data_IF_942435971365
#
_entry.id   IF_942435971365
#
_cell.length_a   1.000
_cell.length_b   1.000
_cell.length_c   1.000
_cell.angle_alpha   90.00
_cell.angle_beta   90.00
_cell.angle_gamma   90.00
#
_symmetry.space_group_name_H-M   'P 1'
#
loop_
_entity.id
_entity.type
_entity.pdbx_description
1 polymer ?
#
# COMPACT_ATOMS: atom_id res chain seq x y z
N UNK A 1 14.34 8.81 -9.26
CA UNK A 1 13.25 8.03 -8.60
C UNK A 1 13.64 6.79 -9.88
N UNK A 2 14.40 5.84 -9.63
CA UNK A 2 14.88 4.79 -10.83
C UNK A 2 14.11 3.68 -10.52
N UNK A 3 13.82 2.60 -11.75
CA UNK A 3 13.32 1.20 -11.38
C UNK A 3 14.26 0.29 -10.26
N UNK A 4 13.20 -0.09 -9.34
CA UNK A 4 13.91 -0.74 -8.44
C UNK A 4 14.31 -2.03 -8.86
N UNK A 5 15.79 -2.13 -8.50
CA UNK A 5 16.43 -3.55 -8.88
C UNK A 5 15.53 -4.53 -8.25
N UNK A 6 15.14 -6.06 -9.21
CA UNK A 6 14.90 -6.85 -8.48
C UNK A 6 15.68 -8.05 -8.34
N UNK A 7 15.74 -9.06 -7.04
CA UNK A 7 16.76 -10.07 -7.40
C UNK A 7 16.52 -11.10 -8.19
N UNK A 8 17.03 -11.70 -8.99
CA UNK A 8 16.56 -12.51 -9.90
C UNK A 8 16.75 -14.13 -8.88
N UNK A 9 15.64 -14.40 -8.59
CA UNK A 9 15.38 -15.90 -7.91
C UNK A 9 14.48 -16.54 -8.73
N UNK A 10 13.99 -17.54 -8.13
CA UNK A 10 12.80 -18.57 -8.56
C UNK A 10 12.28 -18.61 -7.52
N UNK A 11 10.67 -19.01 -7.76
CA UNK A 11 9.47 -19.44 -6.31
C UNK A 11 10.62 -20.54 -5.60
N UNK A 12 10.86 -21.56 -6.37
CA UNK A 12 11.59 -22.57 -5.80
C UNK A 12 12.67 -22.41 -4.91
N UNK A 13 13.67 -21.53 -5.47
CA UNK A 13 14.81 -21.42 -4.71
C UNK A 13 14.35 -20.57 -3.86
N UNK A 14 13.28 -20.03 -3.79
CA UNK A 14 13.44 -18.86 -2.85
C UNK A 14 12.73 -19.71 -1.57
N UNK A 15 11.34 -20.72 -1.98
CA UNK A 15 11.29 -22.04 -0.98
C UNK A 15 11.61 -22.50 -0.32
N UNK A 16 13.40 -23.10 -1.05
CA UNK A 16 14.10 -23.69 0.16
C UNK A 16 15.27 -23.04 0.98
N UNK A 17 15.41 -21.74 0.97
CA UNK A 17 16.02 -20.73 1.78
C UNK A 17 14.90 -20.66 2.67
N UNK A 18 13.18 -20.39 1.99
CA UNK A 18 13.02 -20.25 3.43
C UNK A 18 12.63 -21.14 4.51
N UNK A 19 12.75 -22.80 3.59
CA UNK A 19 12.51 -23.55 5.00
C UNK A 19 14.47 -23.80 5.36
N UNK A 20 15.14 -23.11 4.97
CA UNK A 20 16.72 -23.25 5.76
C UNK A 20 16.77 -22.27 6.87
N UNK A 21 15.92 -20.63 6.57
CA UNK A 21 15.91 -19.65 6.95
C UNK A 21 14.89 -20.25 8.79
N UNK A 22 14.17 -20.60 8.37
CA UNK A 22 12.84 -20.96 9.61
C UNK A 22 13.61 -22.27 10.43
N UNK A 23 14.61 -22.89 9.78
CA UNK A 23 15.26 -24.00 10.67
C UNK A 23 16.32 -23.71 11.54
N UNK A 24 16.85 -22.75 11.46
CA UNK A 24 18.07 -21.70 11.74
C UNK A 24 17.93 -21.07 12.87
N UNK A 25 16.64 -20.08 12.39
CA UNK A 25 15.91 -19.31 13.11
C UNK A 25 15.38 -19.03 14.41
N UNK A 26 14.30 -20.58 14.31
CA UNK A 26 13.18 -21.39 14.87
C UNK A 26 13.76 -22.57 15.91
N UNK A 27 14.81 -22.87 14.93
CA UNK A 27 15.52 -24.40 16.02
C UNK A 27 14.42 -25.70 15.76
N UNK A 28 13.27 -25.28 14.64
CA UNK A 28 12.43 -26.38 14.50
C UNK A 28 12.63 -27.26 13.56
N UNK A 29 11.45 -28.40 13.21
CA UNK A 29 11.76 -28.81 12.20
C UNK A 29 10.66 -28.20 11.07
N UNK A 30 10.68 -27.82 9.70
CA UNK A 30 9.50 -27.63 8.93
C UNK A 30 9.33 -29.01 8.01
N UNK A 31 7.34 -29.05 8.77
CA UNK A 31 6.39 -29.96 8.49
C UNK A 31 6.24 -29.94 6.88
N UNK A 32 6.23 -28.78 6.47
CA UNK A 32 5.31 -28.44 5.04
C UNK A 32 5.08 -26.98 4.81
N UNK A 33 5.33 -26.35 3.12
CA UNK A 33 6.00 -25.29 2.31
C UNK A 33 4.44 -24.89 1.83
N UNK A 34 3.69 -23.96 1.67
CA UNK A 34 3.15 -23.74 0.48
C UNK A 34 2.78 -22.32 -0.11
N UNK A 35 3.38 -21.97 -1.04
CA UNK A 35 3.40 -20.95 -2.15
C UNK A 35 1.70 -20.20 -1.58
N UNK A 36 1.70 -19.04 -1.00
CA UNK A 36 0.42 -18.20 -0.83
C UNK A 36 0.67 -17.13 -2.05
N UNK A 37 1.16 -16.50 -2.67
CA UNK A 37 1.61 -15.74 -3.78
C UNK A 37 2.78 -15.07 -3.49
N UNK A 38 2.62 -14.03 -4.51
CA UNK A 38 3.75 -12.63 -4.94
C UNK A 38 3.32 -11.69 -5.72
N UNK A 39 4.13 -11.04 -5.25
CA UNK A 39 3.98 -9.28 -6.01
C UNK A 39 4.99 -9.41 -6.89
N UNK A 40 5.09 -7.73 -7.09
CA UNK A 40 6.49 -7.39 -7.92
C UNK A 40 7.97 -7.66 -6.58
N UNK A 41 7.40 -7.18 -6.06
CA UNK A 41 8.74 -7.38 -4.41
C UNK A 41 9.05 -8.19 -3.57
N UNK A 42 8.30 -9.48 -3.91
CA UNK A 42 8.44 -10.76 -2.97
C UNK A 42 7.60 -12.20 -3.13
N UNK A 43 7.91 -12.46 -2.40
CA UNK A 43 7.34 -14.16 -2.27
C UNK A 43 6.83 -14.77 -1.16
N UNK A 44 5.58 -15.48 -1.09
CA UNK A 44 5.08 -15.39 0.33
C UNK A 44 4.61 -16.96 0.43
N UNK A 45 5.24 -17.16 1.55
CA UNK A 45 4.97 -18.97 2.00
C UNK A 45 4.37 -19.25 3.60
N UNK A 46 3.53 -19.95 3.50
CA UNK A 46 3.17 -20.28 4.70
C UNK A 46 3.90 -21.40 5.09
N UNK A 47 4.60 -21.34 6.33
CA UNK A 47 5.54 -22.34 6.61
C UNK A 47 4.79 -23.14 7.66
N UNK A 48 4.47 -24.77 8.10
CA UNK A 48 3.88 -25.46 9.40
C UNK A 48 5.46 -25.99 10.10
N UNK A 49 5.28 -25.79 10.72
CA UNK A 49 6.88 -26.36 12.12
C UNK A 49 6.14 -26.89 12.83
N UNK A 50 7.03 -28.04 13.50
CA UNK A 50 6.88 -28.88 14.50
C UNK A 50 6.57 -28.21 16.22
N UNK A 51 6.70 -27.21 15.85
CA UNK A 51 6.91 -26.55 17.59
C UNK A 51 6.23 -24.93 17.20
N UNK A 52 5.59 -24.59 18.77
CA UNK A 52 5.14 -22.99 18.70
C UNK A 52 5.83 -22.02 18.00
N UNK A 53 4.90 -21.00 17.22
CA UNK A 53 3.73 -20.78 16.69
C UNK A 53 3.58 -21.65 16.05
N UNK A 54 3.50 -23.14 15.21
CA UNK A 54 2.92 -24.22 14.56
C UNK A 54 2.52 -23.75 13.20
N UNK A 55 2.78 -22.42 12.62
CA UNK A 55 2.44 -21.95 11.42
C UNK A 55 3.25 -20.50 10.90
N UNK A 56 4.13 -19.89 10.28
CA UNK A 56 4.57 -18.71 10.54
C UNK A 56 4.11 -18.74 8.39
N UNK A 57 4.00 -17.20 8.53
CA UNK A 57 4.66 -16.89 6.97
C UNK A 57 6.20 -16.59 6.87
N UNK A 58 6.77 -16.90 6.12
CA UNK A 58 7.63 -15.91 4.96
C UNK A 58 7.13 -15.27 3.86
N UNK A 59 8.30 -14.02 3.84
CA UNK A 59 8.41 -13.38 2.62
C UNK A 59 9.80 -13.02 2.26
N UNK A 60 9.92 -13.68 1.13
CA UNK A 60 11.35 -13.26 0.95
C UNK A 60 11.16 -11.88 -0.08
N UNK A 61 12.18 -11.41 0.17
CA UNK A 61 12.13 -9.80 -0.51
C UNK A 61 12.88 -9.53 -1.11
N UNK A 62 12.61 -9.62 -3.00
CA UNK A 62 13.39 -9.08 -3.85
C UNK A 62 13.98 -8.08 -3.88
N UNK A 63 13.67 -7.13 -2.96
CA UNK A 63 15.21 -5.92 -2.82
C UNK A 63 15.71 -5.70 -1.96
N UNK A 64 16.82 -5.18 -1.55
CA UNK A 64 17.23 -5.09 -0.45
C UNK A 64 16.60 -3.52 0.47
N UNK A 65 17.10 -4.04 1.29
CA UNK A 65 16.59 -3.43 2.60
C UNK A 65 14.67 -3.19 2.54
N UNK A 66 13.65 -3.99 1.89
CA UNK A 66 12.57 -4.12 2.14
C UNK A 66 11.80 -4.64 3.48
N UNK A 67 12.88 -5.67 3.39
CA UNK A 67 12.24 -6.53 5.08
C UNK A 67 12.17 -6.46 5.87
N UNK A 68 13.53 -5.26 6.35
CA UNK A 68 13.33 -4.60 7.80
C UNK A 68 12.63 -3.15 7.49
N UNK A 69 12.37 -2.69 6.30
CA UNK A 69 10.99 -1.27 6.47
C UNK A 69 9.58 -2.08 6.47
N UNK A 70 9.56 -2.67 5.91
CA UNK A 70 8.35 -3.67 6.37
C UNK A 70 8.37 -3.95 7.84
N UNK A 71 8.93 -4.85 8.32
CA UNK A 71 9.12 -5.29 9.74
C UNK A 71 8.72 -3.80 10.78
N UNK A 72 9.76 -2.77 10.33
CA UNK A 72 9.54 -1.73 11.37
C UNK A 72 8.16 -1.13 11.45
N UNK A 73 7.60 -1.11 9.65
CA UNK A 73 6.16 -0.60 9.57
C UNK A 73 5.33 -1.00 10.02
N UNK A 74 4.80 -2.65 10.08
CA UNK A 74 4.33 -3.73 10.98
C UNK A 74 4.08 -3.32 12.09
N UNK A 75 5.23 -2.98 12.83
CA UNK A 75 5.55 -3.24 14.30
C UNK A 75 4.99 -1.44 14.91
N UNK A 76 5.15 -1.00 13.96
CA UNK A 76 4.86 1.26 14.48
C UNK A 76 3.34 0.68 14.01
N UNK A 77 2.66 0.16 13.41
CA UNK A 77 1.36 -0.10 12.81
C UNK A 77 0.24 -0.85 13.70
N UNK A 78 1.01 -1.51 14.52
CA UNK A 78 0.70 -2.57 15.46
C UNK A 78 -0.04 -1.70 16.64
N UNK A 79 0.86 -0.87 16.90
CA UNK A 79 1.04 -0.14 18.79
C UNK A 79 -1.08 0.62 18.24
N UNK A 80 -1.35 0.03 18.97
CA UNK A 80 -2.99 0.26 19.38
C UNK A 80 -3.47 0.59 17.86
N UNK A 81 -3.44 -0.34 17.26
CA UNK A 81 -4.26 -1.02 15.88
C UNK A 81 -5.33 -1.33 16.12
N UNK A 82 -6.39 -0.94 15.84
CA UNK A 82 -8.01 -1.68 15.96
C UNK A 82 -8.70 -2.75 15.50
N UNK A 83 -7.52 -3.22 14.48
CA UNK A 83 -7.42 -4.45 13.89
C UNK A 83 -5.83 -5.34 14.05
N UNK A 84 -5.95 -6.64 13.99
CA UNK A 84 -4.98 -6.92 14.17
C UNK A 84 -3.78 -6.87 12.97
N UNK A 85 -2.71 -6.64 13.15
CA UNK A 85 -1.13 -6.08 11.99
C UNK A 85 -0.28 -7.58 12.79
N UNK A 86 -0.08 -8.71 11.71
CA UNK A 86 0.92 -9.69 12.03
C UNK A 86 2.15 -9.26 12.90
N UNK A 87 2.00 -10.28 14.01
CA UNK A 87 3.27 -9.64 14.32
C UNK A 87 4.41 -10.54 14.01
N UNK A 88 5.76 -9.32 13.61
CA UNK A 88 6.97 -9.61 12.93
C UNK A 88 7.79 -10.61 14.24
N UNK A 89 7.95 -12.22 14.01
CA UNK A 89 9.03 -12.46 14.65
C UNK A 89 10.18 -12.57 14.64
N UNK A 90 11.16 -12.40 13.32
CA UNK A 90 12.27 -11.75 12.45
C UNK A 90 12.46 -11.23 11.65
N UNK A 91 13.54 -10.85 10.95
CA UNK A 91 14.18 -10.46 9.49
C UNK A 91 15.58 -11.29 9.60
N UNK A 92 15.86 -11.44 8.60
CA UNK A 92 17.19 -12.22 8.05
C UNK A 92 17.46 -11.93 6.78
N UNK A 93 18.52 -11.08 6.95
CA UNK A 93 19.35 -10.22 5.95
C UNK A 93 19.94 -11.57 5.21
N UNK A 94 20.20 -11.40 3.95
CA UNK A 94 20.97 -12.31 2.72
C UNK A 94 22.26 -12.19 3.41
N UNK A 95 22.95 -13.37 3.14
CA UNK A 95 24.35 -13.72 3.56
C UNK A 95 24.68 -14.65 2.47
N UNK A 96 26.28 -14.89 2.41
CA UNK A 96 26.98 -16.15 1.71
C UNK A 96 26.04 -17.56 1.53
N UNK A 97 24.92 -17.80 2.19
CA UNK A 97 23.93 -19.14 2.08
C UNK A 97 22.60 -18.61 0.64
N UNK A 98 22.24 -17.45 1.77
CA UNK A 98 20.89 -17.17 1.26
C UNK A 98 20.99 -15.80 0.63
N UNK A 99 20.85 -15.90 -1.01
CA UNK A 99 21.23 -14.93 -1.39
C UNK A 99 19.96 -13.56 -1.72
N UNK A 100 18.75 -13.68 -0.52
CA UNK A 100 17.85 -12.70 -0.24
C UNK A 100 17.69 -12.79 0.67
N UNK A 101 16.85 -10.95 1.43
CA UNK A 101 16.14 -10.73 2.74
C UNK A 101 15.13 -11.38 2.98
N UNK A 102 14.75 -12.02 4.45
CA UNK A 102 13.13 -12.61 4.47
C UNK A 102 12.70 -11.97 5.53
N UNK A 103 11.55 -11.89 5.84
CA UNK A 103 10.83 -11.71 7.34
C UNK A 103 9.73 -12.86 7.47
N UNK A 104 9.60 -12.84 8.90
CA UNK A 104 9.39 -14.18 9.16
C UNK A 104 8.15 -13.08 10.37
N UNK A 105 6.76 -13.62 9.86
CA UNK A 105 5.74 -13.21 10.37
C UNK A 105 4.62 -14.00 10.99
N UNK A 106 3.58 -13.63 12.11
CA UNK A 106 2.92 -14.16 12.18
C UNK A 106 1.54 -14.59 10.83
N UNK A 107 1.35 -16.11 11.16
CA UNK A 107 0.29 -16.14 10.06
C UNK A 107 -0.98 -16.52 10.52
N UNK A 108 -1.83 -15.19 10.15
CA UNK A 108 -3.36 -14.90 10.44
C UNK A 108 -4.04 -15.38 9.24
N UNK A 109 -4.99 -16.80 9.97
CA UNK A 109 -6.11 -17.38 9.01
C UNK A 109 -7.60 -16.24 8.36
N UNK A 110 -6.70 -15.71 7.32
CA UNK A 110 -8.16 -15.19 6.85
C UNK A 110 -8.14 -15.49 4.94
N UNK A 111 -8.62 -14.88 4.28
CA UNK A 111 -8.72 -14.12 3.21
C UNK A 111 -8.72 -12.85 2.42
N UNK A 112 -7.85 -12.69 2.11
CA UNK A 112 -8.45 -11.07 0.77
C UNK A 112 -9.49 -11.18 0.58
N UNK A 113 -10.07 -10.06 0.69
CA UNK A 113 -11.11 -9.31 0.25
C UNK A 113 -11.48 -9.22 -1.55
N UNK A 114 -10.10 -9.42 -2.07
CA UNK A 114 -9.98 -9.40 -3.79
C UNK A 114 -10.11 -10.97 -4.10
N UNK A 115 -9.66 -11.48 -4.09
CA UNK A 115 -9.70 -13.20 -4.37
C UNK A 115 -10.90 -13.83 -4.34
N UNK A 116 -11.59 -13.69 -2.95
CA UNK A 116 -12.60 -14.51 -2.26
C UNK A 116 -13.83 -13.41 -2.84
N UNK A 117 -14.17 -13.60 -4.54
CA UNK A 117 -15.45 -12.65 -5.03
C UNK A 117 -16.83 -12.88 -4.55
N UNK A 118 -16.80 -14.41 -3.85
CA UNK A 118 -18.27 -14.41 -3.56
C UNK A 118 -18.28 -13.24 -2.13
N UNK A 119 -17.56 -12.55 -1.15
CA UNK A 119 -17.71 -10.91 -0.63
C UNK A 119 -18.45 -10.13 -1.38
N UNK A 120 -17.57 -9.64 -2.72
CA UNK A 120 -18.51 -8.91 -3.08
C UNK A 120 -20.15 -9.27 -3.09
N UNK A 121 -20.77 -10.66 -3.10
CA UNK A 121 -22.30 -10.55 -2.94
C UNK A 121 -22.98 -10.92 -1.92
N UNK A 122 -21.99 -10.10 -0.61
CA UNK A 122 -22.56 -10.14 0.74
C UNK A 122 -23.72 -8.98 0.75
N UNK A 123 -24.37 -8.85 1.60
CA UNK A 123 -25.42 -7.62 2.00
C UNK A 123 -24.85 -6.42 1.78
N UNK A 124 -25.44 -5.40 1.60
CA UNK A 124 -25.07 -3.86 1.34
C UNK A 124 -24.77 -3.95 3.58
N UNK A 125 -25.57 -4.49 4.03
CA UNK A 125 -25.50 -4.19 5.46
C UNK A 125 -24.14 -4.64 6.01
N UNK A 126 -23.38 -5.73 5.43
CA UNK A 126 -22.32 -6.33 5.96
C UNK A 126 -21.36 -5.90 5.30
N UNK A 127 -21.17 -4.94 3.63
CA UNK A 127 -20.07 -4.11 3.59
C UNK A 127 -20.35 -2.66 4.09
N UNK A 128 -21.38 -2.06 4.99
CA UNK A 128 -21.35 -1.77 5.62
C UNK A 128 -20.41 -1.76 6.85
N UNK A 129 -20.97 -2.37 7.90
CA UNK A 129 -19.93 -2.90 8.58
C UNK A 129 -18.79 -3.06 8.72
N UNK A 130 -18.13 -4.20 7.72
CA UNK A 130 -16.46 -4.27 7.00
C UNK A 130 -16.27 -2.69 7.22
N UNK A 131 -16.89 -1.69 6.52
CA UNK A 131 -16.38 -0.64 5.83
C UNK A 131 -16.27 0.64 6.91
N UNK A 132 -16.77 0.07 8.03
CA UNK A 132 -17.34 1.21 9.36
C UNK A 132 -15.54 0.70 10.13
N UNK A 133 -15.37 -0.80 10.36
CA UNK A 133 -14.70 -1.25 11.19
C UNK A 133 -12.94 -0.84 10.62
N UNK A 134 -13.28 -0.97 8.75
CA UNK A 134 -11.97 -0.69 8.24
C UNK A 134 -11.64 1.07 8.46
N UNK A 135 -12.60 1.73 8.06
CA UNK A 135 -12.26 3.21 8.28
C UNK A 135 -12.20 3.37 9.31
N UNK A 136 -12.35 2.98 11.07
CA UNK A 136 -12.03 3.02 12.36
C UNK A 136 -10.39 3.09 12.17
N UNK A 137 -9.65 1.55 11.96
CA UNK A 137 -8.72 1.29 11.94
C UNK A 137 -7.87 2.17 10.95
N UNK A 138 -7.74 2.62 10.15
CA UNK A 138 -7.53 3.71 9.28
C UNK A 138 -7.57 4.79 9.92
N UNK A 139 -8.51 5.36 10.49
CA UNK A 139 -8.62 6.72 11.21
C UNK A 139 -7.97 6.94 12.78
N UNK A 140 -7.73 5.72 13.16
CA UNK A 140 -6.99 5.60 14.34
C UNK A 140 -5.31 5.57 14.47
N UNK A 141 -4.93 5.16 13.04
CA UNK A 141 -3.86 5.77 12.71
C UNK A 141 -3.58 7.40 12.12
N UNK A 142 -4.61 7.71 11.47
CA UNK A 142 -4.88 9.35 10.87
C UNK A 142 -4.85 10.19 12.37
N UNK A 143 -5.12 9.34 13.55
CA UNK A 143 -5.06 10.29 14.74
C UNK A 143 -3.71 10.53 15.22
N UNK A 144 -2.76 9.56 14.98
CA UNK A 144 -1.57 9.10 15.29
C UNK A 144 -0.65 10.44 14.76
N UNK A 145 -0.12 11.42 15.38
CA UNK A 145 0.86 12.61 14.44
C UNK A 145 2.25 12.76 15.44
N UNK A 146 3.01 13.36 14.23
CA UNK A 146 4.36 13.25 14.43
C UNK A 146 4.44 15.25 13.89
N UNK A 147 5.69 15.23 14.51
CA UNK A 147 6.06 16.87 14.33
C UNK A 147 6.85 17.42 13.02
N UNK A 148 6.97 15.86 12.17
CA UNK A 148 7.76 15.79 11.12
C UNK A 148 7.19 15.25 9.97
N UNK A 149 6.98 15.84 8.47
CA UNK A 149 6.58 14.60 7.78
C UNK A 149 7.38 14.04 6.84
N UNK A 150 7.23 12.76 6.29
CA UNK A 150 8.17 12.42 5.73
C UNK A 150 7.74 10.60 5.89
N UNK A 151 8.85 9.57 5.41
CA UNK A 151 8.73 8.16 5.38
C UNK A 151 8.85 7.74 7.23
N UNK A 152 8.46 6.96 7.82
CA UNK A 152 8.30 6.48 9.36
C UNK A 152 9.54 6.88 10.02
N UNK A 153 10.68 6.08 9.33
CA UNK A 153 11.91 6.09 9.91
C UNK A 153 12.78 7.44 9.32
N UNK A 154 12.27 8.24 8.67
CA UNK A 154 13.20 9.53 8.37
C UNK A 154 12.65 10.64 8.16
N UNK A 155 11.38 11.10 9.01
CA UNK A 155 10.43 11.92 8.53
C UNK A 155 11.34 13.13 9.31
N UNK A 156 11.51 13.66 8.55
CA UNK A 156 12.32 15.27 8.64
C UNK A 156 11.73 16.93 7.70
N UNK A 157 10.71 16.71 7.26
CA UNK A 157 9.92 18.12 6.66
C UNK A 157 9.04 18.17 7.14
N UNK A 158 9.41 20.11 7.36
CA UNK A 158 8.12 20.56 8.45
C UNK A 158 6.91 20.88 7.83
N UNK A 159 6.81 20.36 6.42
CA UNK A 159 5.64 20.64 5.54
C UNK A 159 5.13 19.11 4.40
N UNK A 160 4.17 19.06 4.54
CA UNK A 160 3.27 18.06 3.60
C UNK A 160 4.07 18.27 2.54
N UNK A 161 4.17 19.36 1.99
CA UNK A 161 4.65 20.12 0.44
C UNK A 161 6.07 20.14 0.21
N UNK A 162 6.60 20.37 1.23
CA UNK A 162 8.07 20.08 0.80
C UNK A 162 8.33 19.02 0.81
N UNK A 163 8.25 17.98 1.12
CA UNK A 163 8.30 16.45 0.71
C UNK A 163 7.23 15.96 -0.74
N UNK A 164 6.28 16.45 -0.61
CA UNK A 164 5.21 15.69 -1.45
C UNK A 164 5.41 16.53 -2.82
N UNK A 165 5.66 17.56 -3.12
CA UNK A 165 5.69 18.27 -4.52
C UNK A 165 6.70 17.69 -5.03
N UNK A 166 8.11 18.00 -4.53
CA UNK A 166 9.29 17.51 -5.60
C UNK A 166 8.84 15.82 -5.69
N UNK A 167 8.20 15.24 -4.97
CA UNK A 167 8.18 13.35 -5.62
C UNK A 167 7.22 13.85 -6.68
N UNK A 168 6.42 14.40 -6.57
CA UNK A 168 4.97 14.59 -7.52
C UNK A 168 5.97 15.14 -8.73
N UNK A 169 6.50 15.74 -8.85
CA UNK A 169 7.24 16.46 -9.72
C UNK A 169 8.57 15.86 -10.66
N UNK A 170 9.52 14.99 -9.87
CA UNK A 170 9.85 13.79 -10.00
C UNK A 170 9.27 12.54 -11.32
N UNK A 171 8.17 12.02 -10.46
CA UNK A 171 6.98 11.69 -11.11
C UNK A 171 6.56 11.96 -12.71
N UNK A 172 6.04 13.66 -12.35
CA UNK A 172 5.89 14.17 -13.52
C UNK A 172 7.03 14.20 -15.13
N UNK A 173 8.10 14.90 -14.43
CA UNK A 173 9.18 14.52 -15.60
C UNK A 173 9.57 13.34 -16.01
N UNK A 174 9.45 11.85 -15.82
CA UNK A 174 9.58 11.18 -15.88
C UNK A 174 8.61 10.16 -16.59
N UNK A 175 6.97 11.02 -16.42
CA UNK A 175 5.88 10.53 -17.58
C UNK A 175 6.11 11.61 -18.55
N UNK A 176 6.76 12.53 -18.95
CA UNK A 176 7.31 13.28 -19.56
C UNK A 176 7.80 12.37 -20.80
N UNK A 177 8.85 12.17 -20.09
CA UNK A 177 10.24 11.31 -20.69
C UNK A 177 9.42 9.70 -21.41
N UNK A 178 8.64 9.13 -20.66
CA UNK A 178 7.65 8.10 -20.64
C UNK A 178 6.65 8.35 -22.80
N UNK A 179 6.09 9.26 -22.05
CA UNK A 179 5.69 9.92 -23.50
C UNK A 179 5.94 10.12 -24.65
N UNK A 180 7.11 10.68 -24.53
CA UNK A 180 8.44 11.03 -25.52
C UNK A 180 8.70 9.30 -25.96
N UNK A 181 9.01 8.77 -25.64
CA UNK A 181 8.86 7.36 -26.03
C UNK A 181 8.05 6.51 -26.17
N UNK A 182 6.70 7.07 -26.14
CA UNK A 182 5.50 5.81 -26.69
C UNK A 182 5.10 5.09 -25.78
N UNK A 183 5.83 4.89 -24.34
CA UNK A 183 5.13 3.92 -23.58
C UNK A 183 4.23 4.57 -22.36
N UNK A 184 3.73 6.13 -22.71
CA UNK A 184 2.70 6.50 -21.77
C UNK A 184 1.56 7.51 -22.95
N UNK A 185 0.59 7.15 -23.08
CA UNK A 185 -0.05 7.92 -24.01
C UNK A 185 -0.43 9.70 -23.99
N UNK A 186 0.08 10.00 -24.75
CA UNK A 186 0.18 11.95 -24.24
C UNK A 186 -1.53 12.46 -23.93
N UNK A 187 -2.36 11.97 -23.87
CA UNK A 187 -3.69 12.39 -23.33
C UNK A 187 -3.19 12.02 -21.81
N UNK A 188 -2.51 11.03 -21.23
CA UNK A 188 -2.61 10.81 -19.59
C UNK A 188 -1.99 11.75 -19.52
N UNK A 189 -0.70 12.15 -19.93
CA UNK A 189 0.34 13.49 -19.94
C UNK A 189 -0.19 14.81 -19.70
N UNK A 190 -1.42 14.70 -20.83
CA UNK A 190 -2.05 15.80 -20.73
C UNK A 190 -2.70 16.19 -19.73
N UNK A 191 -3.51 15.48 -18.74
CA UNK A 191 -4.36 15.67 -17.59
C UNK A 191 -3.20 15.63 -16.79
N UNK A 192 -2.33 14.90 -16.69
CA UNK A 192 -1.43 15.11 -15.39
C UNK A 192 -1.05 16.76 -15.28
N UNK A 193 -0.66 17.04 -16.43
CA UNK A 193 -0.39 18.48 -16.69
C UNK A 193 -0.99 19.36 -16.39
N UNK A 194 -2.11 19.15 -16.88
CA UNK A 194 -3.24 20.30 -16.32
C UNK A 194 -3.45 20.31 -14.58
N UNK A 195 -3.45 19.26 -14.21
CA UNK A 195 -3.82 19.01 -12.45
C UNK A 195 -2.51 19.90 -11.63
N UNK A 196 -1.13 19.88 -12.69
CA UNK A 196 -0.14 19.96 -12.31
C UNK A 196 -0.28 21.45 -12.03
N UNK A 197 -0.04 21.92 -13.26
CA UNK A 197 -0.48 23.85 -13.31
C UNK A 197 -1.59 24.32 -12.19
N UNK A 198 -2.00 23.97 -11.60
CA UNK A 198 -2.86 23.56 -10.59
C UNK A 198 -2.63 23.41 -9.45
N UNK A 199 -1.45 22.41 -9.26
CA UNK A 199 -1.38 22.39 -8.28
C UNK A 199 -1.65 23.16 -6.62
N UNK A 200 -1.17 24.26 -7.04
CA UNK A 200 -1.20 25.37 -5.52
C UNK A 200 -3.04 25.44 -5.17
N UNK A 201 -4.23 25.14 -6.15
CA UNK A 201 -5.43 25.03 -6.13
C UNK A 201 -5.87 24.04 -5.57
N UNK A 202 -4.95 22.46 -5.93
CA UNK A 202 -5.65 21.21 -5.66
C UNK A 202 -4.76 21.30 -3.88
N UNK A 203 -4.45 21.95 -3.58
CA UNK A 203 -3.27 21.74 -1.86
C UNK A 203 -3.76 23.15 -1.41
N UNK A 204 -4.55 23.91 -1.66
CA UNK A 204 -4.78 25.17 -0.79
C UNK A 204 -4.63 25.16 0.50
N UNK A 205 -5.47 23.98 0.78
CA UNK A 205 -5.50 23.70 2.25
C UNK A 205 -3.87 23.38 3.01
N UNK A 206 -3.64 23.67 3.85
CA UNK A 206 -2.55 23.18 4.20
C UNK A 206 -2.76 22.24 5.61
N UNK A 207 -2.00 20.80 5.52
CA UNK A 207 -1.95 19.80 6.46
C UNK A 207 -1.38 20.32 7.60
N UNK A 208 -2.32 20.43 8.54
CA UNK A 208 -1.90 20.44 10.27
C UNK A 208 -1.36 19.72 10.53
N UNK A 209 -1.70 18.35 10.51
CA UNK A 209 -0.69 17.77 11.44
C UNK A 209 -0.20 16.24 10.32
N UNK A 210 1.32 15.81 10.51
CA UNK A 210 1.93 14.93 10.00
C UNK A 210 1.39 13.44 10.93
N UNK A 211 0.12 12.95 9.56
CA UNK A 211 -0.51 11.86 10.50
C UNK A 211 0.50 10.51 9.99
N UNK A 212 0.01 9.43 10.71
CA UNK A 212 0.34 8.15 10.28
C UNK A 212 -0.09 7.43 9.49
N UNK A 213 0.04 7.31 8.45
CA UNK A 213 -0.42 6.48 7.08
C UNK A 213 0.33 4.91 6.95
N UNK A 214 -0.70 4.03 6.48
CA UNK A 214 -0.44 3.00 5.96
C UNK A 214 0.35 2.85 4.67
N UNK A 215 0.43 4.07 4.05
CA UNK A 215 0.51 3.71 2.48
C UNK A 215 0.51 3.06 1.25
N UNK A 216 -0.47 2.18 1.16
CA UNK A 216 -0.98 1.07 0.45
C UNK A 216 -2.18 0.16 1.01
N UNK A 217 -3.29 0.77 2.14
CA UNK A 217 -4.22 -0.17 2.50
C UNK A 217 -5.58 0.02 1.38
N UNK A 218 -4.96 -1.31 0.06
CA UNK A 218 -6.26 -1.51 -0.75
C UNK A 218 -6.72 -2.69 -0.05
N UNK A 219 -8.11 -3.48 -0.39
CA UNK A 219 -8.80 -4.56 0.05
C UNK A 219 -8.07 -5.53 -0.30
N UNK A 220 -7.09 -5.79 -1.16
CA UNK A 220 -6.33 -6.71 -0.99
C UNK A 220 -5.19 -7.05 0.37
N UNK A 221 -5.10 -6.34 1.12
CA UNK A 221 -4.22 -6.03 2.21
C UNK A 221 -4.99 -5.62 3.29
N UNK A 222 -6.48 -6.82 3.04
CA UNK A 222 -6.95 -6.81 4.19
C UNK A 222 -7.79 -8.42 4.09
N UNK A 223 -7.27 -8.67 5.83
CA UNK A 223 -7.70 -10.37 5.43
C UNK A 223 -9.14 -10.29 6.49
N UNK A 224 -10.37 -11.22 5.93
CA UNK A 224 -11.36 -11.54 6.87
C UNK A 224 -12.10 -12.79 6.34
N UNK A 225 -12.80 -12.88 7.28
CA UNK A 225 -13.43 -14.15 7.10
C UNK A 225 -14.37 -14.39 6.26
N UNK A 226 -14.99 -15.43 6.23
CA UNK A 226 -16.17 -16.20 5.43
C UNK A 226 -17.65 -15.19 5.59
N UNK A 227 -18.08 -14.18 6.86
CA UNK A 227 -19.03 -13.30 7.05
C UNK A 227 -18.25 -11.74 6.82
N UNK A 228 -17.24 -11.38 6.43
CA UNK A 228 -16.87 -10.49 5.69
C UNK A 228 -16.16 -9.46 7.42
N UNK A 229 -16.42 -10.30 8.09
CA UNK A 229 -15.23 -9.41 9.81
C UNK A 229 -13.97 -9.54 8.97
N UNK A 230 -13.14 -7.98 9.15
CA UNK A 230 -12.24 -7.83 9.13
C UNK A 230 -11.07 -8.52 10.17
N UNK A 231 -9.82 -9.00 9.69
CA UNK A 231 -9.13 -10.10 11.12
C UNK A 231 -7.74 -9.78 10.94
N UNK A 232 -7.03 -8.90 9.70
CA UNK A 232 -5.94 -8.40 10.01
C UNK A 232 -5.55 -7.43 8.64
N UNK A 233 -5.09 -6.45 8.88
CA UNK A 233 -4.07 -5.23 7.73
C UNK A 233 -2.81 -5.83 7.98
N UNK A 234 -1.92 -5.94 6.30
CA UNK A 234 -1.00 -6.53 6.22
C UNK A 234 -0.54 -5.96 5.20
N UNK A 235 0.82 -5.78 4.78
CA UNK A 235 1.98 -5.79 3.38
C UNK A 235 1.20 -3.74 3.34
N UNK A 236 1.76 -3.21 4.46
CA UNK A 236 2.09 -1.67 4.39
C UNK A 236 3.29 -1.49 3.36
N UNK A 237 3.28 -0.26 2.53
CA UNK A 237 4.18 0.29 1.91
C UNK A 237 4.67 1.38 1.93
N UNK A 238 5.71 1.69 2.07
CA UNK A 238 6.57 3.45 2.49
C UNK A 238 5.47 3.96 3.87
N UNK A 239 4.86 3.47 4.45
CA UNK A 239 4.30 3.92 5.49
C UNK A 239 4.73 5.62 6.08
N UNK A 240 4.01 6.80 5.93
CA UNK A 240 4.40 8.02 6.43
C UNK A 240 3.84 8.81 7.57
N UNK A 241 4.48 9.72 8.07
CA UNK A 241 4.08 10.68 8.48
C UNK A 241 3.59 11.69 7.53
N UNK A 242 2.49 11.79 7.00
CA UNK A 242 1.83 12.28 5.93
C UNK A 242 0.11 13.26 6.12
N UNK A 243 0.29 13.89 4.76
CA UNK A 243 -1.33 13.99 5.04
C UNK A 243 -2.19 12.79 4.74
N UNK A 244 -2.89 12.47 6.15
CA UNK A 244 -3.97 11.71 5.88
C UNK A 244 -4.94 11.18 4.15
N UNK A 245 -5.33 12.01 3.76
CA UNK A 245 -6.30 11.75 3.11
C UNK A 245 -5.39 11.36 1.12
N UNK A 246 -3.81 11.03 2.05
CA UNK A 246 -2.95 10.48 1.04
C UNK A 246 -3.39 9.34 0.85
N UNK A 247 -3.78 8.23 2.26
CA UNK A 247 -4.10 6.84 2.57
C UNK A 247 -5.51 6.41 1.40
N UNK A 248 -6.27 8.07 1.07
CA UNK A 248 -7.92 7.83 0.68
C UNK A 248 -7.92 7.49 -0.40
N UNK A 249 -7.03 7.42 -1.33
CA UNK A 249 -6.97 6.71 -3.09
C UNK A 249 -6.86 5.22 -3.01
N UNK A 250 -6.75 4.71 -2.05
CA UNK A 250 -6.92 3.34 -1.96
C UNK A 250 -8.21 2.32 -1.78
N UNK A 251 -9.16 3.72 -0.80
CA UNK A 251 -10.60 3.64 -0.58
C UNK A 251 -11.03 3.85 -1.59
N UNK A 252 -10.82 4.58 -2.57
CA UNK A 252 -11.34 5.41 -3.97
C UNK A 252 -10.77 4.17 -4.98
N UNK A 253 -10.40 3.33 -4.60
CA UNK A 253 -10.28 2.38 -5.90
C UNK A 253 -11.44 1.37 -5.97
N UNK A 254 -11.26 0.44 -7.57
CA UNK A 254 -12.36 -0.03 -7.91
C UNK A 254 -13.02 -0.97 -6.89
N UNK A 255 -11.80 -1.72 -6.14
CA UNK A 255 -12.56 -2.97 -5.00
C UNK A 255 -12.84 -2.01 -3.63
N UNK A 256 -12.27 -0.88 -3.15
CA UNK A 256 -12.61 -0.24 -2.22
C UNK A 256 -13.91 0.47 -2.55
N UNK A 257 -14.62 1.03 -3.18
CA UNK A 257 -15.69 1.52 -4.03
C UNK A 257 -16.50 0.44 -3.84
N UNK A 258 -16.12 -0.97 -4.06
CA UNK A 258 -17.48 -2.25 -4.12
C UNK A 258 -18.06 -2.37 -2.45
N UNK A 259 -16.98 -2.26 -1.78
CA UNK A 259 -17.16 -1.48 -0.32
C UNK A 259 -17.92 -0.85 0.22
N UNK A 260 -18.09 0.40 -0.29
CA UNK A 260 -18.04 1.87 0.23
C UNK A 260 -17.20 2.35 1.15
N UNK A 261 -15.78 1.90 1.16
CA UNK A 261 -14.72 2.53 2.28
C UNK A 261 -14.51 4.07 1.44
N UNK A 262 -14.63 4.28 0.69
CA UNK A 262 -13.81 6.21 0.61
C UNK A 262 -15.47 6.95 1.56
N UNK A 263 -16.76 6.17 0.79
CA UNK A 263 -17.63 7.34 1.42
C UNK A 263 -18.09 6.93 2.88
N UNK A 264 -17.51 5.81 3.16
CA UNK A 264 -17.92 5.56 4.89
C UNK A 264 -16.59 6.39 5.17
N UNK A 265 -15.41 6.36 5.00
CA UNK A 265 -14.43 7.27 5.90
C UNK A 265 -15.03 9.04 5.55
N UNK A 266 -15.09 9.48 4.54
CA UNK A 266 -16.01 10.49 4.51
C UNK A 266 -17.22 10.86 5.17
N UNK A 267 -18.04 10.40 5.44
CA UNK A 267 -19.46 10.80 6.12
C UNK A 267 -18.88 10.41 7.73
N UNK A 268 -17.90 9.86 8.33
CA UNK A 268 -17.49 10.02 9.62
C UNK A 268 -16.73 10.86 10.30
N UNK A 269 -15.66 11.24 9.64
CA UNK A 269 -14.61 12.33 9.47
C UNK A 269 -14.47 13.16 8.65
N UNK A 270 -13.77 14.20 8.88
CA UNK A 270 -13.53 15.83 8.52
C UNK A 270 -12.28 15.46 7.25
N UNK A 271 -12.51 16.15 6.03
CA UNK A 271 -11.43 16.05 5.43
C UNK A 271 -11.29 17.55 4.44
N UNK A 272 -10.38 18.04 3.78
CA UNK A 272 -9.94 19.12 2.58
C UNK A 272 -11.51 19.13 2.64
N UNK A 273 -11.58 20.91 1.89
CA UNK A 273 -12.36 21.04 0.57
C UNK A 273 -12.57 20.21 -0.62
N UNK A 274 -10.95 20.27 -0.93
CA UNK A 274 -10.57 19.51 -2.12
C UNK A 274 -10.47 18.35 -2.41
N UNK A 275 -11.06 17.63 -0.99
CA UNK A 275 -10.60 16.39 -0.88
C UNK A 275 -10.60 15.51 -2.05
N UNK A 276 -11.65 15.53 -3.04
CA UNK A 276 -11.44 14.14 -4.09
C UNK A 276 -10.97 14.83 -5.15
N UNK A 277 -10.54 15.87 -5.20
CA UNK A 277 -9.62 16.47 -6.54
C UNK A 277 -8.36 15.72 -5.79
N UNK A 278 -7.49 16.11 -4.53
CA UNK A 278 -6.42 15.87 -3.91
C UNK A 278 -6.45 14.51 -3.97
N UNK A 279 -7.35 13.77 -3.44
CA UNK A 279 -7.16 12.11 -3.72
C UNK A 279 -7.02 11.59 -5.30
N UNK A 280 -7.43 12.27 -6.15
CA UNK A 280 -7.85 12.02 -7.38
C UNK A 280 -6.38 12.15 -8.43
N UNK A 281 -5.83 13.38 -7.44
CA UNK A 281 -4.52 13.53 -7.88
C UNK A 281 -3.15 12.56 -7.57
N UNK A 282 -3.59 12.22 -5.87
CA UNK A 282 -2.22 11.29 -5.31
C UNK A 282 -2.85 9.72 -6.24
N UNK A 283 -4.21 9.74 -6.74
CA UNK A 283 -4.16 8.28 -7.13
C UNK A 283 -3.73 7.93 -8.44
N UNK A 284 -3.61 9.43 -9.17
CA UNK A 284 -3.39 9.16 -10.69
C UNK A 284 -1.01 9.51 -10.70
N UNK A 285 -0.91 10.27 -10.02
CA UNK A 285 0.94 10.65 -9.48
C UNK A 285 0.83 9.04 -9.24
N UNK A 286 0.08 8.45 -8.09
CA UNK A 286 0.46 6.97 -7.41
C UNK A 286 0.63 6.14 -8.47
N UNK A 287 -0.38 5.65 -9.32
CA UNK A 287 -0.38 4.72 -10.27
C UNK A 287 0.99 5.00 -11.51
N UNK A 288 1.05 5.90 -12.01
CA UNK A 288 2.43 6.09 -12.82
C UNK A 288 3.81 6.09 -12.13
N UNK A 289 3.83 6.40 -10.55
CA UNK A 289 4.88 5.77 -9.79
C UNK A 289 4.89 4.41 -9.97
N UNK A 290 3.90 3.29 -9.59
CA UNK A 290 3.86 2.42 -9.17
C UNK A 290 4.44 1.83 -10.91
N UNK A 291 3.97 2.00 -12.23
CA UNK A 291 4.30 2.11 -13.31
C UNK A 291 5.99 2.21 -13.53
N UNK A 292 6.71 3.49 -13.21
CA UNK A 292 7.69 3.11 -12.76
C UNK A 292 8.77 2.71 -12.13
N UNK A 293 8.31 2.33 -11.00
CA UNK A 293 8.90 1.11 -10.16
C UNK A 293 8.95 -0.22 -10.24
N UNK A 294 7.82 -0.25 -10.89
CA UNK A 294 7.63 -2.40 -11.07
C UNK A 294 7.76 -2.50 -12.97
N UNK A 295 7.73 -2.01 -13.68
CA UNK A 295 7.85 -1.67 -15.21
C UNK A 295 6.68 -2.39 -15.52
N UNK A 296 5.75 -2.78 -14.41
CA UNK A 296 4.52 -3.26 -14.87
C UNK A 296 3.29 -2.38 -15.20
N UNK A 297 2.42 -2.57 -15.90
CA UNK A 297 1.39 -1.35 -16.53
C UNK A 297 -0.29 -1.79 -15.96
N UNK A 298 -0.75 -1.30 -15.67
CA UNK A 298 -2.19 -1.79 -14.92
C UNK A 298 -3.17 -0.96 -15.84
N UNK A 299 -3.30 -1.30 -16.95
CA UNK A 299 -4.20 -0.28 -18.21
C UNK A 299 -5.65 0.26 -17.59
N UNK A 300 -6.23 -0.74 -16.90
CA UNK A 300 -7.54 -0.50 -16.48
C UNK A 300 -7.46 0.40 -15.16
N UNK A 301 -6.63 0.48 -14.66
CA UNK A 301 -6.46 1.03 -13.53
C UNK A 301 -5.92 2.77 -13.75
N UNK A 302 -5.05 2.65 -14.49
CA UNK A 302 -4.45 3.96 -15.18
C UNK A 302 -5.48 4.95 -16.25
N UNK A 303 -6.47 3.80 -16.41
CA UNK A 303 -7.77 4.93 -17.49
C UNK A 303 -8.66 5.35 -16.00
N UNK A 304 -8.78 4.32 -15.05
CA UNK A 304 -10.05 4.77 -14.11
C UNK A 304 -9.42 6.19 -13.46
N UNK A 305 -8.10 6.32 -13.00
CA UNK A 305 -7.38 7.13 -12.37
C UNK A 305 -7.08 8.62 -13.12
N UNK A 306 -6.77 8.60 -14.34
CA UNK A 306 -6.86 9.38 -15.31
C UNK A 306 -8.65 9.94 -15.24
N UNK A 307 -9.36 9.06 -15.71
CA UNK A 307 -11.00 9.53 -15.69
C UNK A 307 -11.40 10.16 -14.51
N UNK A 308 -11.27 10.01 -13.37
CA UNK A 308 -11.59 10.10 -11.92
C UNK A 308 -11.05 11.84 -11.94
N UNK A 309 -9.60 11.97 -12.11
CA UNK A 309 -9.01 13.11 -11.95
C UNK A 309 -9.48 14.41 -13.12
N UNK A 310 -9.91 13.57 -14.04
CA UNK A 310 -10.22 14.93 -15.45
C UNK A 310 -11.71 14.96 -14.58
N UNK A 311 -12.81 13.97 -14.25
CA UNK A 311 -14.18 14.47 -13.80
C UNK A 311 -13.85 15.56 -12.61
N UNK A 312 -12.60 15.05 -11.95
CA UNK A 312 -12.68 15.88 -10.18
C UNK A 312 -12.03 17.49 -10.92
N UNK A 313 -11.20 17.38 -11.79
CA UNK A 313 -10.62 18.95 -12.45
C UNK A 313 -12.30 19.35 -13.24
N UNK A 314 -12.71 18.89 -14.10
CA UNK A 314 -14.32 19.72 -14.06
C UNK A 314 -15.21 19.88 -13.23
N UNK A 315 -15.23 19.38 -12.33
CA UNK A 315 -16.26 19.56 -10.97
C UNK A 315 -15.82 20.99 -10.20
N UNK A 316 -13.99 21.08 -10.38
CA UNK A 316 -13.54 22.18 -10.28
C UNK A 316 -13.33 23.02 -11.13
N UNK A 317 -14.27 22.81 -12.41
CA UNK A 317 -14.19 23.99 -13.30
C UNK A 317 -12.64 24.20 -14.25
N UNK A 318 -11.78 23.43 -13.89
CA UNK A 318 -10.72 23.42 -14.17
C UNK A 318 -10.56 22.77 -15.81
N UNK A 319 -10.00 23.51 -16.80
CA UNK A 319 -10.33 22.72 -18.16
C UNK A 319 -9.27 23.21 -19.13
N UNK A 320 -9.02 22.32 -20.16
CA UNK A 320 -7.89 22.71 -20.84
C UNK A 320 -7.99 23.87 -21.91
#
# INVERSE_FOLDING_TARGET
MERIKVNAITIDEAKKYAVFVVKKELCCNVNKVQYLGGGSFGYVYKVDIDRPPYTVVMKACRSDNMCEREAFELNLLAKDSLIQIPKVYFTYLKDDIVSIDYICMEYVKGKDCFTDFSKLFLSKAKKRAFADKITSAMYAWHSKTNDKFGLVQNANYDEWLDYYKPFAFDILQKARNMADRGELESYFLKVMELAWNNFDYIFSEKVEHASLIHGDLNVMNILADDKLNPIAIIDPLESKWADREYDLFQLKSLTGNAFGLYEMYKSKYPTSKNCDLKVAFYAMFHEIYCYIRSGRRTKINHLRCLLNLKKELNNARIHF
#
